data_IF_673801491136
#
_entry.id   IF_673801491136
#
_cell.length_a   1.000
_cell.length_b   1.000
_cell.length_c   1.000
_cell.angle_alpha   90.00
_cell.angle_beta   90.00
_cell.angle_gamma   90.00
#
_symmetry.space_group_name_H-M   'P 1'
#
loop_
_entity.id
_entity.type
_entity.pdbx_description
1 polymer ?
#
# COMPACT_ATOMS: atom_id res chain seq x y z
N UNK A 1 -5.62 54.48 14.96
CA UNK A 1 -5.79 53.01 14.15
C UNK A 1 -4.65 52.18 14.63
N UNK A 2 -5.20 51.04 15.55
CA UNK A 2 -4.70 49.86 15.68
C UNK A 2 -5.65 49.12 16.87
N UNK A 3 -6.74 47.73 16.05
CA UNK A 3 -7.27 47.19 16.86
C UNK A 3 -7.04 46.32 18.02
N UNK A 4 -8.53 46.26 18.26
CA UNK A 4 -8.77 45.77 19.71
C UNK A 4 -9.22 44.20 19.70
N UNK A 5 -8.34 43.64 19.63
CA UNK A 5 -8.52 41.80 19.97
C UNK A 5 -7.34 41.00 20.65
N UNK A 6 -6.69 41.78 21.47
CA UNK A 6 -6.20 41.22 22.49
C UNK A 6 -6.33 41.83 23.84
N UNK A 7 -7.46 41.51 24.36
CA UNK A 7 -8.50 42.12 25.70
C UNK A 7 -9.30 40.57 26.19
N UNK A 8 -9.54 39.51 25.40
CA UNK A 8 -10.56 38.43 25.66
C UNK A 8 -10.18 37.46 26.08
N UNK A 9 -8.69 36.75 25.95
CA UNK A 9 -8.14 35.66 26.57
C UNK A 9 -7.45 35.76 27.79
N UNK A 10 -7.48 36.89 28.67
CA UNK A 10 -6.65 37.47 30.34
C UNK A 10 -7.77 36.82 31.02
N UNK A 11 -9.28 37.02 30.68
CA UNK A 11 -10.36 36.61 31.61
C UNK A 11 -10.88 34.89 31.35
N UNK A 12 -9.83 34.15 31.04
CA UNK A 12 -10.75 32.67 31.39
C UNK A 12 -9.66 31.64 31.57
N UNK A 13 -8.72 32.33 32.32
CA UNK A 13 -7.41 31.59 33.02
C UNK A 13 -7.62 31.96 34.32
N UNK A 14 -8.27 32.90 34.99
CA UNK A 14 -8.52 33.10 36.39
C UNK A 14 -9.66 32.34 37.45
N UNK A 15 -10.59 31.16 36.20
CA UNK A 15 -11.95 30.52 36.94
C UNK A 15 -11.11 29.01 37.26
N UNK A 16 -9.67 28.45 37.63
CA UNK A 16 -9.80 27.47 37.94
C UNK A 16 -8.64 27.04 39.00
N UNK A 17 -8.15 28.43 39.68
CA UNK A 17 -7.60 28.52 40.57
C UNK A 17 -8.47 28.95 42.28
N UNK A 18 -9.14 27.92 42.86
CA UNK A 18 -9.33 27.65 43.71
C UNK A 18 -9.44 26.37 44.64
N UNK A 19 -8.77 26.05 45.74
CA UNK A 19 -8.32 25.61 46.91
C UNK A 19 -7.77 24.35 46.27
N UNK A 20 -6.40 24.33 47.17
CA UNK A 20 -5.07 23.25 47.69
C UNK A 20 -4.51 23.96 48.37
N UNK A 21 -5.05 23.66 49.75
CA UNK A 21 -4.23 24.17 51.29
C UNK A 21 -2.53 23.43 51.14
N UNK A 22 -1.76 24.22 51.83
CA UNK A 22 -0.63 23.74 52.69
C UNK A 22 0.59 22.95 52.25
N UNK A 23 1.58 23.53 52.50
CA UNK A 23 2.92 22.94 52.99
C UNK A 23 4.03 21.81 52.45
N UNK A 24 4.70 22.27 51.97
CA UNK A 24 6.31 21.79 52.03
C UNK A 24 7.12 22.24 50.62
N UNK A 25 8.11 22.90 50.43
CA UNK A 25 9.54 23.08 49.90
C UNK A 25 9.82 21.61 49.45
N UNK A 26 9.93 21.01 48.01
CA UNK A 26 10.87 20.62 47.60
C UNK A 26 11.52 20.66 46.27
N UNK A 27 12.90 21.18 45.90
CA UNK A 27 13.11 21.93 45.04
C UNK A 27 13.65 20.30 44.17
N UNK A 28 12.66 20.62 42.55
CA UNK A 28 13.17 19.26 41.22
C UNK A 28 13.48 20.13 40.33
N UNK A 29 14.38 20.16 39.50
CA UNK A 29 14.86 20.77 38.12
C UNK A 29 14.91 19.33 37.13
N UNK A 30 13.60 19.06 37.08
CA UNK A 30 13.73 18.20 35.33
C UNK A 30 12.83 18.90 34.40
N UNK A 31 13.78 19.37 33.91
CA UNK A 31 12.91 19.83 32.46
C UNK A 31 13.05 18.63 31.19
N UNK A 32 11.75 18.15 31.30
CA UNK A 32 11.22 16.93 30.07
C UNK A 32 11.05 17.56 29.02
N UNK A 33 12.11 17.77 28.90
CA UNK A 33 12.21 18.27 27.02
C UNK A 33 11.16 16.91 26.47
N UNK A 34 9.87 17.53 26.38
CA UNK A 34 9.18 16.66 24.67
C UNK A 34 9.59 16.88 23.72
N UNK A 35 10.55 15.85 22.97
CA UNK A 35 10.68 16.03 21.55
C UNK A 35 9.38 15.39 20.88
N UNK A 36 8.29 16.41 20.61
CA UNK A 36 7.30 16.26 19.40
C UNK A 36 8.40 16.04 18.71
N UNK A 37 8.47 14.77 17.98
CA UNK A 37 8.78 14.27 16.63
C UNK A 37 7.58 14.47 15.85
N UNK A 38 7.78 15.37 14.73
CA UNK A 38 7.00 15.84 13.49
C UNK A 38 7.13 14.54 12.49
N UNK A 39 6.69 13.61 12.62
CA UNK A 39 6.96 12.42 11.84
C UNK A 39 6.14 13.75 10.70
N UNK A 40 6.84 13.42 9.81
CA UNK A 40 6.00 14.55 8.38
C UNK A 40 5.64 13.10 7.95
N UNK A 41 4.55 13.74 7.54
CA UNK A 41 3.99 12.16 6.48
C UNK A 41 4.83 11.71 5.48
N UNK A 42 5.43 10.05 5.15
CA UNK A 42 6.34 10.24 4.02
C UNK A 42 5.64 10.52 2.56
N UNK A 43 6.44 11.17 2.28
CA UNK A 43 6.26 11.76 0.50
C UNK A 43 5.93 10.57 -0.68
N UNK A 44 4.52 10.59 -0.73
CA UNK A 44 3.98 9.40 -1.54
C UNK A 44 4.82 10.04 -3.06
N UNK A 45 5.23 9.03 -3.58
CA UNK A 45 5.56 8.83 -5.09
C UNK A 45 4.68 8.28 -5.76
N UNK A 46 4.63 8.89 -6.89
CA UNK A 46 3.06 8.44 -7.61
C UNK A 46 4.26 7.70 -9.27
N UNK A 47 3.57 6.43 -9.49
CA UNK A 47 3.39 5.77 -10.95
C UNK A 47 2.69 5.61 -11.22
N UNK A 48 2.77 6.67 -12.64
CA UNK A 48 1.34 6.57 -13.16
C UNK A 48 1.62 5.55 -14.48
N UNK A 49 0.70 4.83 -14.67
CA UNK A 49 0.87 3.55 -15.82
C UNK A 49 0.06 4.46 -16.80
N UNK A 50 -1.46 5.25 -16.72
CA UNK A 50 -2.13 6.08 -18.05
C UNK A 50 -3.04 6.69 -17.37
N UNK A 51 -4.13 7.19 -17.54
CA UNK A 51 -5.08 8.13 -16.49
C UNK A 51 -5.68 7.35 -16.36
N UNK A 52 -6.24 5.78 -16.29
CA UNK A 52 -7.38 5.16 -15.49
C UNK A 52 -6.34 4.53 -14.54
N UNK A 53 -5.32 4.41 -14.43
CA UNK A 53 -4.41 3.80 -12.86
C UNK A 53 -2.96 4.47 -12.96
N UNK A 54 -2.82 4.60 -11.33
CA UNK A 54 -1.72 5.01 -10.75
C UNK A 54 -1.35 4.33 -9.73
N UNK A 55 0.05 3.98 -9.24
CA UNK A 55 -0.08 3.70 -7.77
C UNK A 55 0.78 4.56 -7.18
N UNK A 56 0.54 5.08 -6.07
CA UNK A 56 1.77 5.88 -4.89
C UNK A 56 2.37 5.12 -4.19
N UNK A 57 3.55 5.18 -3.80
CA UNK A 57 3.99 4.31 -3.24
C UNK A 57 4.96 5.45 -2.12
N UNK A 58 5.19 4.70 -0.98
CA UNK A 58 6.16 5.85 0.04
C UNK A 58 6.36 4.74 1.36
N UNK A 59 8.00 4.45 2.16
CA UNK A 59 8.43 4.07 2.58
C UNK A 59 8.69 4.83 4.28
N UNK A 60 7.96 4.17 5.12
CA UNK A 60 8.51 4.79 6.55
C UNK A 60 8.76 3.85 7.41
N UNK A 61 10.27 3.61 8.06
CA UNK A 61 10.59 3.09 8.75
C UNK A 61 10.90 1.88 8.07
N UNK A 62 10.30 0.77 8.70
CA UNK A 62 10.62 -0.52 8.18
C UNK A 62 10.01 -1.00 7.04
N UNK A 63 8.65 -0.26 6.76
CA UNK A 63 7.48 -0.58 6.11
C UNK A 63 7.71 -0.07 4.49
N UNK A 64 6.97 -0.44 3.62
CA UNK A 64 6.37 0.32 2.03
C UNK A 64 4.60 0.31 2.23
N UNK A 65 3.91 1.32 1.79
CA UNK A 65 2.88 1.69 1.93
C UNK A 65 2.40 1.48 0.29
N UNK A 66 1.34 0.96 -0.12
CA UNK A 66 1.29 1.25 -1.59
C UNK A 66 -0.21 1.17 -1.70
N UNK A 67 -0.73 2.34 -2.40
CA UNK A 67 -2.13 2.46 -2.76
C UNK A 67 -2.11 2.36 -3.98
N UNK A 68 -2.97 1.58 -4.73
CA UNK A 68 -3.58 0.89 -5.86
C UNK A 68 -4.91 2.10 -5.94
N UNK A 69 -4.58 3.16 -7.48
CA UNK A 69 -6.17 4.07 -7.70
C UNK A 69 -5.87 3.46 -8.99
N UNK A 70 -7.09 3.13 -9.29
CA UNK A 70 -8.37 3.35 -10.73
C UNK A 70 -9.53 3.60 -10.79
N UNK A 71 -9.04 4.86 -11.81
CA UNK A 71 -10.45 5.14 -12.63
C UNK A 71 -11.26 4.61 -13.35
N UNK A 72 -12.25 5.07 -13.51
CA UNK A 72 -13.27 4.22 -13.97
C UNK A 72 -13.24 2.45 -13.74
N UNK A 73 -13.55 2.55 -12.73
CA UNK A 73 -13.02 1.28 -12.15
C UNK A 73 -13.81 0.01 -11.57
N UNK A 74 -14.07 -0.82 -12.60
CA UNK A 74 -14.60 -1.68 -12.96
C UNK A 74 -14.33 -2.65 -12.17
N UNK A 75 -14.52 -4.44 -11.93
CA UNK A 75 -14.38 -5.52 -11.73
C UNK A 75 -12.74 -6.00 -11.42
N UNK A 76 -11.98 -5.73 -12.18
CA UNK A 76 -11.11 -6.08 -12.78
C UNK A 76 -9.85 -5.56 -10.99
N UNK A 77 -8.61 -6.06 -12.06
CA UNK A 77 -7.45 -6.08 -10.99
C UNK A 77 -6.37 -5.31 -11.20
N UNK A 78 -5.62 -4.47 -10.38
CA UNK A 78 -4.64 -3.70 -10.09
C UNK A 78 -3.37 -4.34 -9.51
N UNK A 79 -2.23 -3.98 -10.14
CA UNK A 79 -1.07 -5.20 -9.45
C UNK A 79 0.35 -4.19 -9.84
N UNK A 80 1.55 -4.94 -9.10
CA UNK A 80 3.01 -4.50 -9.44
C UNK A 80 3.54 -5.60 -9.12
N UNK A 81 4.63 -6.05 -9.88
CA UNK A 81 5.56 -6.83 -10.25
C UNK A 81 6.82 -6.10 -9.36
N UNK A 82 7.61 -6.64 -8.81
CA UNK A 82 9.08 -6.28 -8.47
C UNK A 82 10.19 -6.96 -8.99
N UNK A 83 10.91 -6.45 -10.09
CA UNK A 83 12.10 -6.73 -11.11
C UNK A 83 11.03 -7.46 -12.02
N UNK A 84 11.79 -8.08 -13.35
CA UNK A 84 11.11 -7.90 -14.81
C UNK A 84 10.30 -8.77 -15.12
N UNK A 85 8.82 -8.74 -15.15
CA UNK A 85 8.61 -9.94 -15.61
C UNK A 85 8.35 -10.42 -17.24
N UNK A 86 8.73 -11.40 -17.78
CA UNK A 86 7.94 -12.98 -16.77
C UNK A 86 8.95 -13.64 -15.90
N UNK A 87 9.83 -12.90 -15.24
CA UNK A 87 11.26 -13.72 -14.83
C UNK A 87 10.55 -14.10 -13.07
N UNK A 88 11.42 -14.22 -12.35
CA UNK A 88 10.46 -15.10 -11.30
C UNK A 88 10.17 -13.29 -10.61
N UNK A 89 9.37 -13.01 -10.20
CA UNK A 89 9.09 -11.53 -9.35
C UNK A 89 8.30 -12.14 -8.55
N UNK A 90 7.92 -10.94 -7.33
CA UNK A 90 7.52 -10.84 -6.77
C UNK A 90 6.58 -10.09 -6.82
N UNK A 91 4.72 -10.02 -6.49
CA UNK A 91 3.97 -9.09 -7.27
C UNK A 91 3.02 -9.02 -6.14
N UNK A 92 2.26 -8.02 -5.97
CA UNK A 92 1.45 -7.50 -5.13
C UNK A 92 0.44 -7.04 -5.82
N UNK A 93 -1.12 -7.82 -6.21
CA UNK A 93 -2.10 -7.49 -6.64
C UNK A 93 -3.43 -6.95 -5.92
N UNK A 94 -4.16 -6.37 -6.39
CA UNK A 94 -5.34 -5.86 -5.70
C UNK A 94 -6.69 -6.05 -6.37
N UNK A 95 -7.65 -6.17 -5.90
CA UNK A 95 -8.88 -6.16 -6.74
C UNK A 95 -10.13 -5.82 -5.18
N UNK A 96 -11.39 -5.63 -5.59
CA UNK A 96 -12.58 -5.53 -4.78
C UNK A 96 -13.17 -6.88 -5.22
N UNK A 97 -13.21 -7.68 -4.10
CA UNK A 97 -14.31 -9.01 -4.66
C UNK A 97 -15.55 -8.66 -4.73
N UNK A 98 -16.54 -9.05 -5.70
CA UNK A 98 -17.35 -8.84 -6.29
C UNK A 98 -18.82 -9.56 -5.61
N UNK A 99 -18.20 -10.78 -4.56
CA UNK A 99 -19.50 -11.27 -3.43
C UNK A 99 -19.75 -10.56 -2.58
N UNK A 100 -18.42 -10.17 -2.00
CA UNK A 100 -18.28 -9.46 -0.44
C UNK A 100 -18.18 -8.08 -0.15
N UNK A 101 -17.97 -7.61 -1.24
CA UNK A 101 -17.52 -5.85 -1.61
C UNK A 101 -16.03 -5.62 -0.31
N UNK A 102 -15.48 -6.32 -0.58
CA UNK A 102 -13.96 -6.30 0.31
C UNK A 102 -12.86 -6.49 -0.47
N UNK A 103 -12.23 -5.17 0.03
CA UNK A 103 -10.76 -4.90 -0.65
C UNK A 103 -9.55 -6.60 -0.24
N UNK A 104 -8.94 -7.03 -1.59
CA UNK A 104 -8.08 -8.09 -1.38
C UNK A 104 -6.72 -7.22 -1.90
N UNK A 105 -5.99 -7.75 -1.01
CA UNK A 105 -4.48 -7.27 -1.67
C UNK A 105 -3.98 -9.39 -1.71
N UNK A 106 -3.40 -9.36 -2.69
CA UNK A 106 -2.78 -11.14 -2.87
C UNK A 106 -1.23 -10.76 -3.14
N UNK A 107 -0.32 -11.26 -1.97
CA UNK A 107 0.71 -11.33 -1.92
C UNK A 107 1.04 -12.44 -2.89
N UNK A 108 1.98 -12.77 -3.54
CA UNK A 108 1.99 -13.43 -5.19
C UNK A 108 3.25 -13.53 -5.57
N UNK A 109 4.08 -14.63 -5.97
CA UNK A 109 5.01 -14.90 -6.50
C UNK A 109 5.01 -15.36 -7.77
N UNK A 110 5.45 -15.04 -8.66
CA UNK A 110 5.70 -15.39 -10.26
C UNK A 110 7.17 -16.31 -10.19
N UNK A 111 6.86 -17.78 -10.44
CA UNK A 111 8.05 -18.04 -10.70
C UNK A 111 8.78 -18.35 -11.85
N UNK A 112 8.41 -17.67 -12.84
CA UNK A 112 9.18 -17.33 -14.35
C UNK A 112 9.11 -18.40 -14.87
N UNK A 113 9.82 -18.14 -16.06
CA UNK A 113 10.52 -19.86 -16.83
C UNK A 113 11.54 -19.97 -16.55
N UNK A 114 11.70 -21.29 -16.04
CA UNK A 114 11.19 -22.40 -15.76
C UNK A 114 10.91 -22.52 -14.67
N UNK A 115 9.28 -23.00 -14.23
CA UNK A 115 9.33 -23.23 -12.74
C UNK A 115 9.40 -24.43 -12.18
N UNK A 116 9.75 -24.05 -10.91
CA UNK A 116 9.93 -25.00 -9.51
C UNK A 116 9.01 -26.47 -10.05
N UNK A 117 9.33 -27.72 -9.90
CA UNK A 117 8.46 -29.04 -9.85
C UNK A 117 7.12 -27.99 -8.91
N UNK A 118 6.96 -27.83 -7.84
CA UNK A 118 6.22 -27.68 -7.13
C UNK A 118 5.27 -26.11 -7.24
N UNK A 119 5.68 -25.42 -8.59
CA UNK A 119 4.63 -24.03 -8.70
C UNK A 119 3.49 -24.78 -9.26
N UNK A 120 2.84 -24.01 -9.67
CA UNK A 120 1.41 -24.45 -10.51
C UNK A 120 2.36 -24.11 -11.83
N UNK A 121 2.18 -24.51 -12.86
CA UNK A 121 2.35 -24.66 -14.37
C UNK A 121 2.49 -23.26 -14.37
N UNK A 122 3.55 -22.63 -15.33
CA UNK A 122 3.29 -21.64 -15.88
C UNK A 122 2.05 -21.17 -16.80
N UNK A 123 1.18 -20.45 -16.74
CA UNK A 123 -0.14 -20.50 -17.74
C UNK A 123 0.52 -20.54 -19.18
N UNK A 124 0.11 -21.24 -20.30
CA UNK A 124 0.90 -21.16 -21.48
C UNK A 124 0.77 -19.84 -21.75
N UNK A 125 2.04 -19.36 -22.82
CA UNK A 125 1.97 -17.91 -23.31
C UNK A 125 1.11 -17.54 -24.07
N UNK A 126 0.18 -18.25 -24.61
CA UNK A 126 -1.04 -18.24 -25.31
C UNK A 126 -2.12 -18.04 -25.07
N UNK A 127 -2.48 -18.29 -23.33
CA UNK A 127 -3.80 -18.31 -22.14
C UNK A 127 -3.84 -16.75 -22.40
N UNK A 128 -5.08 -16.23 -22.48
CA UNK A 128 -5.32 -14.62 -22.34
C UNK A 128 -5.85 -14.13 -20.99
N UNK A 129 -5.88 -15.07 -20.06
CA UNK A 129 -6.11 -15.74 -18.54
C UNK A 129 -5.92 -15.61 -17.68
N UNK A 130 -5.51 -15.58 -16.61
CA UNK A 130 -5.11 -15.63 -15.30
C UNK A 130 -6.24 -16.03 -14.22
N UNK A 131 -5.79 -17.32 -13.69
CA UNK A 131 -6.40 -17.55 -12.56
C UNK A 131 -6.16 -17.39 -11.14
N UNK A 132 -6.77 -16.52 -10.57
CA UNK A 132 -6.17 -15.99 -9.65
C UNK A 132 -6.88 -17.24 -8.51
N UNK A 133 -6.23 -18.22 -7.55
CA UNK A 133 -7.02 -18.65 -6.55
C UNK A 133 -6.52 -17.82 -5.10
N UNK A 134 -7.94 -17.93 -4.34
CA UNK A 134 -7.64 -16.86 -3.15
C UNK A 134 -6.94 -17.74 -1.97
N UNK A 135 -5.66 -18.54 -2.48
CA UNK A 135 -4.68 -19.08 -1.74
C UNK A 135 -3.82 -18.84 -1.97
N UNK A 136 -2.75 -18.52 -1.43
CA UNK A 136 -1.65 -18.03 -1.55
C UNK A 136 -0.44 -19.55 -1.94
N UNK A 137 0.54 -19.13 -3.15
CA UNK A 137 1.32 -20.21 -3.26
C UNK A 137 1.82 -21.18 -2.16
N UNK A 138 1.86 -22.67 -2.32
CA UNK A 138 2.55 -23.48 -0.98
C UNK A 138 4.08 -22.77 -0.85
N UNK A 139 4.42 -22.29 0.08
CA UNK A 139 5.63 -21.66 0.72
C UNK A 139 5.65 -20.29 0.64
N UNK A 140 4.68 -19.68 0.03
CA UNK A 140 4.46 -18.02 0.33
C UNK A 140 3.30 -17.67 1.47
N UNK A 141 4.41 -17.02 2.33
CA UNK A 141 3.61 -15.98 3.53
C UNK A 141 2.94 -15.23 2.77
N UNK A 142 1.86 -14.77 3.57
CA UNK A 142 0.80 -13.53 2.80
C UNK A 142 1.24 -12.06 4.05
N UNK A 143 2.67 -11.62 3.67
CA UNK A 143 3.11 -10.56 4.61
C UNK A 143 2.17 -9.16 4.19
N UNK A 144 1.17 -8.67 3.29
CA UNK A 144 0.71 -7.80 3.49
C UNK A 144 -0.42 -7.89 4.47
N UNK A 145 -0.93 -5.95 4.53
CA UNK A 145 -1.98 -5.90 5.25
C UNK A 145 -2.88 -4.60 4.69
N UNK A 146 -3.98 -5.03 4.38
CA UNK A 146 -5.14 -3.77 3.79
C UNK A 146 -4.91 -2.94 5.19
N UNK A 147 -4.71 -1.67 4.31
CA UNK A 147 -4.69 -0.54 5.55
C UNK A 147 -6.66 0.46 5.50
N UNK A 148 -6.66 0.46 4.16
CA UNK A 148 -8.11 1.25 3.66
C UNK A 148 -8.24 0.46 2.21
N UNK A 149 -9.35 0.88 1.68
CA UNK A 149 -10.05 0.49 0.79
C UNK A 149 -11.28 1.68 0.42
N UNK A 150 -11.63 2.28 -0.59
CA UNK A 150 -12.24 2.96 -1.00
C UNK A 150 -12.74 2.82 -2.67
N UNK A 151 -14.30 2.81 -2.61
CA UNK A 151 -14.93 2.79 -4.19
C UNK A 151 -15.83 3.54 -4.28
N UNK A 152 -15.38 4.97 -4.79
CA UNK A 152 -16.44 6.32 -4.65
C UNK A 152 -16.27 7.12 -6.20
N UNK A 153 -17.51 7.52 -6.30
CA UNK A 153 -17.34 8.00 -7.79
C UNK A 153 -16.49 7.79 -8.60
N UNK A 154 -16.64 6.27 -9.26
CA UNK A 154 -16.07 5.74 -10.70
C UNK A 154 -14.43 5.18 -10.27
N UNK A 155 -13.78 5.93 -8.95
CA UNK A 155 -12.80 5.63 -8.06
C UNK A 155 -12.76 4.33 -7.03
N UNK A 156 -11.95 3.57 -7.72
CA UNK A 156 -11.09 2.25 -6.63
C UNK A 156 -10.04 2.70 -6.00
N UNK A 157 -9.80 2.65 -4.93
CA UNK A 157 -8.48 2.68 -4.20
C UNK A 157 -8.23 1.74 -3.30
N UNK A 158 -7.00 0.86 -3.44
CA UNK A 158 -6.61 -0.16 -2.28
C UNK A 158 -5.37 0.43 -1.88
N UNK A 159 -5.51 0.11 -0.18
CA UNK A 159 -3.66 0.96 0.14
C UNK A 159 -3.72 -0.58 1.20
N UNK A 160 -2.49 -1.15 0.91
CA UNK A 160 -1.86 -2.06 1.45
C UNK A 160 -0.69 -1.75 2.34
N UNK A 161 0.42 -2.62 3.36
CA UNK A 161 1.40 -2.79 3.62
C UNK A 161 1.88 -3.56 3.49
N UNK A 162 3.82 -3.82 3.50
CA UNK A 162 4.39 -4.78 3.77
C UNK A 162 5.43 -4.12 4.61
N UNK A 163 6.03 -4.75 5.10
CA UNK A 163 7.97 -5.02 5.74
C UNK A 163 8.59 -4.74 3.79
N UNK A 164 9.90 -3.86 4.56
CA UNK A 164 10.98 -4.64 3.88
C UNK A 164 11.21 -5.40 4.16
N UNK A 165 11.52 -6.13 4.59
CA UNK A 165 12.21 -7.52 5.13
C UNK A 165 11.32 -8.12 5.50
N UNK A 166 11.11 -9.19 5.05
CA UNK A 166 9.51 -10.28 5.24
C UNK A 166 10.50 -11.85 5.58
N UNK A 167 11.75 -12.04 5.49
CA UNK A 167 12.24 -13.18 5.16
C UNK A 167 11.62 -14.48 4.63
N UNK A 168 10.28 -14.53 4.03
CA UNK A 168 10.33 -15.14 3.07
C UNK A 168 10.93 -14.76 1.28
N UNK A 169 11.41 -16.36 1.27
CA UNK A 169 12.50 -16.31 0.01
C UNK A 169 11.88 -16.37 -1.18
N UNK A 170 10.75 -16.06 -0.84
CA UNK A 170 10.07 -15.58 -2.45
C UNK A 170 9.34 -14.10 -2.54
N UNK A 171 9.54 -13.35 -1.51
CA UNK A 171 9.78 -11.86 -1.29
C UNK A 171 10.84 -11.10 -1.89
N UNK A 172 10.81 -10.38 -2.62
CA UNK A 172 11.95 -9.17 -2.66
C UNK A 172 12.30 -8.46 -1.47
N UNK A 173 13.17 -8.35 -1.10
CA UNK A 173 13.94 -8.04 0.03
C UNK A 173 14.28 -6.84 -0.06
N UNK A 174 13.46 -5.38 0.16
CA UNK A 174 13.71 -4.33 0.23
C UNK A 174 14.69 -3.61 0.72
N UNK A 175 15.48 -2.42 0.15
CA UNK A 175 16.39 -1.76 0.98
C UNK A 175 16.64 -0.41 0.94
N UNK A 176 16.55 0.15 1.99
CA UNK A 176 16.64 1.85 1.76
C UNK A 176 17.41 2.07 0.70
N UNK A 177 17.21 3.34 -0.14
CA UNK A 177 17.88 3.72 -1.52
C UNK A 177 17.82 3.03 -2.53
N UNK A 178 17.03 1.54 -2.88
CA UNK A 178 17.17 1.10 -3.82
C UNK A 178 16.68 1.14 -4.98
N UNK A 179 17.35 1.01 -5.90
CA UNK A 179 16.61 1.34 -7.55
C UNK A 179 16.38 0.36 -7.98
N UNK A 180 14.77 0.13 -8.26
CA UNK A 180 14.02 -1.25 -8.70
C UNK A 180 13.09 -1.24 -10.06
N UNK A 181 13.11 -1.90 -10.56
CA UNK A 181 12.60 -2.12 -11.97
C UNK A 181 11.21 -2.92 -11.29
N UNK A 182 10.54 -2.16 -12.13
CA UNK A 182 8.81 -2.60 -11.71
C UNK A 182 7.77 -2.54 -13.18
N UNK A 183 6.68 -4.00 -12.68
CA UNK A 183 6.01 -3.90 -14.04
C UNK A 183 4.77 -3.58 -13.16
N UNK A 184 3.95 -2.36 -13.35
CA UNK A 184 2.50 -2.19 -13.15
C UNK A 184 1.98 -2.37 -14.19
N UNK A 185 0.34 -3.28 -13.91
CA UNK A 185 -0.49 -3.14 -14.81
C UNK A 185 -1.55 -3.13 -13.94
N UNK A 186 -3.35 -3.34 -14.40
CA UNK A 186 -4.40 -3.39 -14.28
C UNK A 186 -5.37 -3.94 -15.76
N UNK A 187 -6.26 -4.10 -14.98
CA UNK A 187 -7.13 -4.83 -15.95
C UNK A 187 -8.45 -4.04 -15.63
N UNK A 188 -9.03 -3.67 -16.28
CA UNK A 188 -10.58 -3.11 -16.13
C UNK A 188 -12.16 -3.71 -15.99
N UNK A 189 -11.90 -4.99 -16.32
CA UNK A 189 -12.94 -6.09 -16.09
C UNK A 189 -12.45 -7.62 -16.07
N UNK A 190 -13.68 -7.76 -15.16
CA UNK A 190 -13.66 -9.73 -15.22
C UNK A 190 -14.77 -10.14 -16.38
N UNK A 191 -13.98 -11.21 -16.86
CA UNK A 191 -14.37 -12.20 -18.49
C UNK A 191 -15.34 -13.45 -17.49
N UNK A 192 -16.12 -13.43 -17.73
CA UNK A 192 -17.31 -14.80 -17.25
C UNK A 192 -17.07 -15.99 -18.32
N UNK A 193 -16.92 -16.56 -18.12
CA UNK A 193 -16.63 -18.21 -18.79
C UNK A 193 -17.49 -19.19 -17.82
N UNK A 194 -18.15 -20.41 -19.02
CA UNK A 194 -18.94 -21.25 -18.27
C UNK A 194 -18.16 -21.98 -17.14
N UNK A 195 -16.78 -21.89 -16.72
CA UNK A 195 -15.85 -22.14 -15.88
C UNK A 195 -15.31 -21.14 -14.88
N UNK A 196 -16.30 -20.01 -14.87
CA UNK A 196 -16.04 -19.04 -13.58
C UNK A 196 -15.25 -17.43 -14.17
N UNK A 197 -15.04 -17.36 -13.34
CA UNK A 197 -14.53 -15.78 -13.64
C UNK A 197 -12.97 -16.56 -14.06
N UNK A 198 -13.07 -15.76 -14.92
CA UNK A 198 -11.17 -15.35 -15.82
C UNK A 198 -10.87 -14.02 -15.80
N UNK A 199 -9.94 -13.22 -15.42
CA UNK A 199 -9.06 -12.62 -15.37
C UNK A 199 -7.87 -12.00 -16.49
N UNK A 200 -8.38 -11.55 -18.19
CA UNK A 200 -7.12 -10.91 -19.03
C UNK A 200 -5.93 -10.64 -18.06
N UNK A 201 -5.24 -10.85 -18.89
CA UNK A 201 -3.92 -10.68 -18.67
C UNK A 201 -3.33 -8.98 -18.16
N UNK A 202 -3.57 -8.23 -19.04
CA UNK A 202 -3.87 -6.96 -18.27
C UNK A 202 -4.82 -5.96 -19.28
N UNK A 203 -5.46 -4.45 -18.88
CA UNK A 203 -5.74 -3.51 -20.28
C UNK A 203 -5.02 -3.22 -20.63
N UNK A 204 -4.10 -2.10 -19.72
CA UNK A 204 -2.80 -1.27 -19.76
C UNK A 204 -0.97 -2.02 -18.95
N UNK A 205 -0.21 -1.88 -18.93
CA UNK A 205 0.63 -1.76 -18.18
C UNK A 205 2.10 -1.13 -18.57
N UNK A 206 2.90 -0.36 -17.40
CA UNK A 206 3.89 0.44 -17.50
C UNK A 206 5.12 -0.11 -16.57
N UNK A 207 6.31 -0.92 -17.67
CA UNK A 207 7.26 -0.68 -16.60
C UNK A 207 8.36 0.22 -16.31
N UNK A 208 9.00 0.59 -15.42
CA UNK A 208 9.86 1.45 -15.16
C UNK A 208 10.91 1.02 -13.57
N UNK A 209 11.45 2.12 -12.83
CA UNK A 209 12.11 2.13 -12.07
C UNK A 209 11.73 3.01 -10.86
N UNK A 210 11.78 2.37 -9.21
CA UNK A 210 10.99 3.15 -8.25
C UNK A 210 12.26 3.37 -7.51
N UNK A 211 12.58 4.61 -6.77
CA UNK A 211 13.80 4.91 -6.22
C UNK A 211 13.16 4.86 -4.55
N UNK A 212 13.72 3.98 -3.87
CA UNK A 212 12.85 3.50 -2.42
C UNK A 212 13.73 4.70 -1.61
N UNK A 213 12.84 6.20 -1.31
CA UNK A 213 13.64 6.77 -0.28
C UNK A 213 12.55 7.34 0.65
N UNK A 214 12.39 7.39 1.93
CA UNK A 214 12.34 7.62 2.92
C UNK A 214 12.04 8.95 3.41
#
# INVERSE_FOLDING_TARGET
>A
MTNPLIRSLQKWCDMKNQKISSSKRLIVPFLTLAFLLFCSPAHAINFIVDENFNIEYSVTFDTIQLTFIQQNGGTGWMGVAFNEFPFPADTIVAWIDPQDETAICWDGYNPGIPTLPNFPFPIEDTNPFIRLLAAPPTYNQNNLTVVTSLRENGVTSITCKRKLITNDIFDFQFRPDMRISVYAAYNNREVYTLSGVQQPQSTNHKTGEWVLVE
#
